data_IF_350322721918
#
_entry.id   IF_350322721918
#
_cell.length_a   1.000
_cell.length_b   1.000
_cell.length_c   1.000
_cell.angle_alpha   90.00
_cell.angle_beta   90.00
_cell.angle_gamma   90.00
#
_symmetry.space_group_name_H-M   'P 1'
#
loop_
_entity.id
_entity.type
_entity.pdbx_description
1 polymer ?
#
# COMPACT_ATOMS: atom_id res chain seq x y z
N UNK A 1 10.27 4.81 18.38
CA UNK A 1 9.34 4.33 17.53
C UNK A 1 8.98 5.20 15.68
N UNK A 2 7.81 4.47 15.45
CA UNK A 2 7.30 5.31 14.11
C UNK A 2 6.42 7.23 14.13
N UNK A 3 6.16 7.13 15.69
CA UNK A 3 5.76 7.98 16.12
C UNK A 3 6.99 8.78 16.02
N UNK A 4 7.76 9.18 16.62
CA UNK A 4 8.99 9.54 16.85
C UNK A 4 9.71 9.91 15.08
N UNK A 5 9.45 10.15 14.40
CA UNK A 5 9.56 10.44 12.95
C UNK A 5 8.71 11.15 12.71
N UNK A 6 7.21 11.71 13.46
CA UNK A 6 5.93 12.40 12.95
C UNK A 6 5.71 11.65 11.39
N UNK A 7 5.43 10.48 11.80
CA UNK A 7 4.58 9.42 11.09
C UNK A 7 3.20 9.46 11.05
N UNK A 8 2.37 9.52 10.24
CA UNK A 8 1.11 9.46 10.73
C UNK A 8 0.88 7.66 10.60
N UNK A 9 0.36 6.94 11.75
CA UNK A 9 0.07 5.61 11.81
C UNK A 9 -0.97 5.32 11.29
N UNK A 10 -2.06 5.69 11.21
CA UNK A 10 -3.37 5.50 10.68
C UNK A 10 -3.69 4.54 9.52
N UNK A 11 -2.40 5.18 9.03
CA UNK A 11 -2.79 4.16 7.50
C UNK A 11 -1.45 3.56 6.25
N UNK A 12 -0.98 2.37 6.08
CA UNK A 12 -0.15 1.99 5.10
C UNK A 12 0.01 2.15 4.06
N UNK A 13 0.30 2.52 2.98
CA UNK A 13 0.18 2.23 1.33
C UNK A 13 1.07 0.65 1.36
N UNK A 14 0.67 -0.19 0.76
CA UNK A 14 1.76 -1.35 0.53
C UNK A 14 1.75 -1.33 -0.86
N UNK A 15 2.73 -0.92 -1.99
CA UNK A 15 2.30 -1.18 -3.08
C UNK A 15 2.94 -2.66 -3.52
N UNK A 16 1.79 -3.21 -3.85
CA UNK A 16 2.00 -5.09 -4.42
C UNK A 16 0.98 -5.62 -3.97
N UNK A 17 0.11 -6.21 -4.15
CA UNK A 17 -0.84 -7.09 -3.30
C UNK A 17 -0.25 -8.49 -3.25
N UNK A 18 0.70 -8.63 -4.01
CA UNK A 18 1.17 -10.24 -3.34
C UNK A 18 1.63 -10.50 -2.37
N UNK A 19 3.00 -11.05 -2.78
CA UNK A 19 4.17 -11.23 -1.69
C UNK A 19 4.07 -10.37 -0.25
N UNK A 20 4.65 -8.73 -1.01
CA UNK A 20 4.85 -7.63 -0.41
C UNK A 20 3.45 -7.35 0.54
N UNK A 21 2.21 -7.75 0.74
CA UNK A 21 1.28 -7.28 1.54
C UNK A 21 1.41 -8.41 2.60
N UNK A 22 1.61 -9.74 1.61
CA UNK A 22 1.06 -10.62 3.09
C UNK A 22 2.16 -10.30 4.45
N UNK A 23 3.66 -9.69 3.33
CA UNK A 23 4.49 -10.04 4.34
C UNK A 23 4.41 -9.23 5.07
N UNK A 24 3.98 -7.75 4.81
CA UNK A 24 3.63 -6.56 5.79
C UNK A 24 2.76 -6.69 6.81
N UNK A 25 1.41 -7.05 5.87
CA UNK A 25 0.33 -7.62 7.42
C UNK A 25 0.89 -8.23 8.61
N UNK A 26 1.66 -8.91 7.82
CA UNK A 26 1.92 -10.12 9.17
C UNK A 26 3.42 -9.28 9.96
N UNK A 27 3.74 -8.91 10.02
CA UNK A 27 4.69 -8.24 10.47
C UNK A 27 4.42 -6.47 10.96
N UNK A 28 3.18 -6.30 10.56
CA UNK A 28 2.13 -5.30 11.09
C UNK A 28 1.63 -5.87 12.16
N UNK A 29 0.92 -6.88 12.18
CA UNK A 29 0.17 -7.76 12.83
C UNK A 29 0.88 -8.17 14.27
N UNK A 30 2.42 -8.34 14.24
CA UNK A 30 3.08 -8.97 15.41
C UNK A 30 3.53 -7.31 16.03
N UNK A 31 3.67 -6.28 15.37
CA UNK A 31 4.56 -5.36 15.76
C UNK A 31 3.55 -4.29 16.13
N UNK A 32 2.89 -3.37 15.76
CA UNK A 32 1.38 -2.59 15.66
C UNK A 32 2.07 -1.83 15.11
N UNK A 33 2.58 -1.27 14.14
CA UNK A 33 3.30 0.00 13.47
C UNK A 33 2.32 0.69 12.91
N UNK A 34 1.15 0.58 12.23
CA UNK A 34 0.19 1.11 11.71
C UNK A 34 -1.32 0.20 12.20
N UNK A 35 -2.08 1.13 12.03
CA UNK A 35 -3.76 0.99 12.56
C UNK A 35 -4.55 -0.34 11.09
N UNK A 36 -3.91 0.60 9.57
CA UNK A 36 -4.40 -0.31 8.59
C UNK A 36 -3.37 -0.15 7.81
N UNK A 37 -3.33 -1.65 6.90
CA UNK A 37 -2.12 -2.17 6.20
C UNK A 37 -3.33 -1.81 4.37
N UNK A 38 -3.09 -1.40 3.73
CA UNK A 38 -3.88 -0.46 2.31
C UNK A 38 -3.58 -1.54 1.07
N UNK A 39 -3.38 -2.66 0.50
CA UNK A 39 -2.52 -2.77 -0.64
C UNK A 39 -3.11 -2.10 -2.11
N UNK A 40 -2.03 -1.55 -2.75
CA UNK A 40 -2.62 -1.05 -3.82
C UNK A 40 -1.49 -1.60 -5.06
N UNK A 41 -2.53 -2.21 -6.46
CA UNK A 41 -0.85 -2.62 -7.49
C UNK A 41 -0.36 -1.98 -7.61
N UNK A 42 0.93 -2.30 -7.45
CA UNK A 42 2.51 -1.69 -7.61
C UNK A 42 2.65 -0.79 -9.14
N UNK A 43 3.24 0.08 -9.31
CA UNK A 43 3.14 0.66 -10.34
C UNK A 43 3.95 0.06 -11.60
N UNK A 44 5.46 -0.73 -11.27
CA UNK A 44 6.14 -1.72 -12.15
C UNK A 44 4.88 -2.47 -12.85
N UNK A 45 4.30 -3.12 -12.21
CA UNK A 45 3.69 -4.46 -12.75
C UNK A 45 2.25 -3.63 -13.67
N UNK A 46 1.52 -2.07 -13.22
CA UNK A 46 0.80 -1.64 -14.37
C UNK A 46 1.52 -1.23 -15.12
N UNK A 47 2.56 -0.63 -15.60
CA UNK A 47 3.19 -0.14 -16.51
C UNK A 47 3.80 -1.15 -17.36
N UNK A 48 3.71 -2.57 -17.27
CA UNK A 48 5.00 -3.39 -17.75
C UNK A 48 3.38 -4.01 -18.38
N UNK A 49 2.16 -4.52 -17.07
CA UNK A 49 1.49 -5.24 -17.96
C UNK A 49 0.22 -4.90 -17.98
N UNK A 50 -0.26 -3.98 -17.52
CA UNK A 50 -1.87 -3.70 -17.03
C UNK A 50 -1.91 -2.09 -17.90
N UNK A 51 -0.90 -1.33 -18.72
CA UNK A 51 -0.96 -0.27 -19.23
C UNK A 51 -2.59 0.57 -19.97
N UNK A 52 -3.14 -0.55 -20.59
CA UNK A 52 -4.36 0.29 -20.82
C UNK A 52 -5.38 0.36 -20.24
N UNK A 53 -5.26 -0.52 -19.09
CA UNK A 53 -5.98 0.00 -17.16
C UNK A 53 -5.64 1.00 -16.90
N UNK A 54 -4.43 1.89 -16.92
CA UNK A 54 -3.90 3.05 -16.06
C UNK A 54 -4.58 3.80 -15.36
N UNK A 55 -5.61 4.23 -16.18
CA UNK A 55 -6.70 5.13 -15.31
C UNK A 55 -7.51 4.72 -14.18
N UNK A 56 -8.24 3.46 -14.71
CA UNK A 56 -8.40 2.57 -13.68
C UNK A 56 -7.48 2.25 -11.96
N UNK A 57 -6.98 2.30 -12.43
CA UNK A 57 -5.48 2.27 -11.45
C UNK A 57 -5.01 3.46 -10.70
N UNK A 58 -5.06 4.67 -11.80
CA UNK A 58 -4.72 6.08 -10.95
C UNK A 58 -6.29 6.06 -10.25
N UNK A 59 -7.67 5.75 -10.72
CA UNK A 59 -8.67 5.93 -9.85
C UNK A 59 -8.42 5.75 -8.65
N UNK A 60 -7.99 4.66 -8.92
CA UNK A 60 -8.16 2.91 -6.90
C UNK A 60 -6.81 4.01 -6.27
N UNK A 61 -5.78 4.62 -6.91
CA UNK A 61 -4.77 5.53 -5.86
C UNK A 61 -5.32 6.52 -5.15
N UNK A 62 -5.99 7.25 -6.29
CA UNK A 62 -6.67 8.43 -6.03
C UNK A 62 -7.84 8.42 -4.64
N UNK A 63 -8.64 7.14 -4.99
CA UNK A 63 -9.56 6.70 -3.84
C UNK A 63 -9.04 6.70 -2.38
N UNK A 64 -7.94 6.07 -2.55
CA UNK A 64 -7.02 4.99 -1.21
C UNK A 64 -6.39 6.62 -0.23
N UNK A 65 -5.70 7.66 -1.43
CA UNK A 65 -5.05 8.37 -1.15
C UNK A 65 -5.59 9.85 -0.38
N UNK A 66 -7.07 9.99 -0.59
CA UNK A 66 -8.07 10.77 -0.22
C UNK A 66 -8.36 10.81 0.85
#
# INVERSE_FOLDING_TARGET
GLLQMGMDNSRCICLGEGKNFKFLKKLNEEQGFFEEVVPLSHPRFIMQYRRKKLDDYLKAYLDVLR
#
